data_IF_592007708332
#
_entry.id   IF_592007708332
#
_cell.length_a   1.000
_cell.length_b   1.000
_cell.length_c   1.000
_cell.angle_alpha   90.00
_cell.angle_beta   90.00
_cell.angle_gamma   90.00
#
_symmetry.space_group_name_H-M   'P 1'
#
loop_
_entity.id
_entity.type
_entity.pdbx_description
1 polymer ?
#
# COMPACT_ATOMS: atom_id res chain seq x y z
N UNK A 1 1.93 16.89 6.82
CA UNK A 1 3.58 16.68 6.96
C UNK A 1 4.26 17.77 7.34
N UNK A 2 4.85 17.11 8.82
CA UNK A 2 5.26 17.96 9.74
C UNK A 2 7.01 18.71 9.77
N UNK A 3 7.69 18.40 8.96
CA UNK A 3 8.67 18.32 8.80
C UNK A 3 9.67 18.37 7.45
N UNK A 4 10.14 19.37 6.76
CA UNK A 4 10.91 19.58 5.09
C UNK A 4 12.25 19.21 5.48
N UNK A 5 12.77 18.17 4.78
CA UNK A 5 14.10 18.57 4.66
C UNK A 5 14.56 18.94 3.09
N UNK A 6 15.21 20.02 3.25
CA UNK A 6 16.23 20.57 2.36
C UNK A 6 17.53 20.16 1.98
N UNK A 7 17.86 19.92 1.01
CA UNK A 7 19.15 19.82 -0.25
C UNK A 7 19.46 21.14 -0.78
N UNK A 8 20.69 21.67 -0.02
CA UNK A 8 21.37 22.67 -0.76
C UNK A 8 22.27 22.58 -1.82
N UNK A 9 23.31 20.81 -1.39
CA UNK A 9 23.95 20.12 -2.55
C UNK A 9 23.51 18.80 -3.00
N UNK A 10 23.77 18.11 -3.12
CA UNK A 10 22.95 17.13 -3.63
C UNK A 10 23.46 15.95 -2.65
N UNK A 11 24.24 15.97 -1.77
CA UNK A 11 24.35 15.69 -0.77
C UNK A 11 24.50 16.16 0.51
N UNK A 12 23.67 17.24 0.60
CA UNK A 12 23.12 17.91 1.75
C UNK A 12 22.13 18.36 2.25
N UNK A 13 21.88 17.49 3.15
CA UNK A 13 19.83 17.54 3.40
C UNK A 13 19.98 17.99 4.93
N UNK A 14 19.14 18.94 5.02
CA UNK A 14 19.10 19.74 6.48
C UNK A 14 17.47 19.69 6.65
N UNK A 15 17.31 19.53 7.78
CA UNK A 15 16.53 19.51 8.15
C UNK A 15 15.36 20.97 8.38
N UNK A 16 14.42 21.59 7.41
CA UNK A 16 14.18 22.83 8.06
C UNK A 16 12.98 22.88 9.12
N UNK A 17 12.69 23.61 9.97
CA UNK A 17 11.34 23.66 11.24
C UNK A 17 9.91 23.88 10.64
N UNK A 18 9.96 23.88 9.51
CA UNK A 18 8.47 24.47 8.45
C UNK A 18 7.99 23.07 7.94
N UNK A 19 6.80 23.53 7.65
CA UNK A 19 5.81 22.46 7.10
C UNK A 19 5.99 22.96 5.67
N UNK A 20 6.29 21.74 4.96
CA UNK A 20 6.24 21.47 3.26
C UNK A 20 4.83 22.52 2.39
N UNK A 21 4.16 23.06 3.03
CA UNK A 21 3.27 23.89 2.34
C UNK A 21 3.57 25.33 2.77
N UNK A 22 4.15 25.47 4.04
CA UNK A 22 4.19 26.75 4.07
C UNK A 22 5.95 27.10 3.81
N UNK A 23 6.76 25.93 3.25
CA UNK A 23 8.19 26.59 2.81
C UNK A 23 7.54 26.29 1.13
N UNK A 24 6.25 25.81 0.53
CA UNK A 24 6.18 25.92 -0.75
C UNK A 24 5.43 27.80 -0.95
N UNK A 25 5.02 28.17 -0.05
CA UNK A 25 4.02 29.47 0.07
C UNK A 25 5.03 30.20 -0.10
N UNK A 26 5.92 30.31 1.11
CA UNK A 26 7.00 31.40 0.90
C UNK A 26 7.87 31.04 -0.38
N UNK A 27 8.55 30.17 -1.49
CA UNK A 27 8.87 30.38 -2.52
C UNK A 27 8.18 30.78 -3.70
N UNK A 28 6.84 31.03 -3.26
CA UNK A 28 5.91 31.24 -4.41
C UNK A 28 6.05 32.68 -4.20
N UNK A 29 5.58 33.30 -3.14
CA UNK A 29 5.95 34.26 -2.50
C UNK A 29 6.87 35.39 -2.93
N UNK A 30 8.21 34.26 -3.14
CA UNK A 30 9.07 34.65 -3.92
C UNK A 30 9.57 35.07 -5.12
N UNK A 31 8.59 34.42 -5.59
CA UNK A 31 8.39 34.36 -6.93
C UNK A 31 9.80 33.37 -7.89
N UNK A 32 10.23 32.57 -6.84
CA UNK A 32 11.45 31.46 -6.81
C UNK A 32 11.01 30.52 -7.27
N UNK A 33 9.97 30.11 -6.80
CA UNK A 33 9.14 28.44 -7.13
C UNK A 33 8.95 27.74 -8.48
N UNK A 34 9.62 26.68 -8.49
CA UNK A 34 10.07 25.72 -9.71
C UNK A 34 9.58 24.44 -9.55
N UNK A 35 9.60 23.62 -10.86
CA UNK A 35 9.08 22.32 -10.37
C UNK A 35 9.71 21.61 -9.63
N UNK A 36 11.10 21.75 -9.62
CA UNK A 36 11.96 20.65 -8.67
C UNK A 36 11.45 21.13 -7.04
N UNK A 37 10.95 21.96 -6.68
CA UNK A 37 10.52 21.96 -5.57
C UNK A 37 9.80 21.43 -5.31
N UNK A 38 8.59 21.19 -6.17
CA UNK A 38 7.62 20.53 -6.10
C UNK A 38 7.58 19.23 -5.88
N UNK A 39 8.79 18.72 -6.73
CA UNK A 39 9.32 17.26 -7.11
C UNK A 39 9.72 17.10 -5.87
N UNK A 40 10.43 18.05 -4.90
CA UNK A 40 11.25 17.15 -3.50
C UNK A 40 10.02 17.61 -2.38
N UNK A 41 8.99 18.15 -2.79
CA UNK A 41 7.89 18.34 -1.48
C UNK A 41 6.93 17.09 -1.56
N UNK A 42 6.44 16.21 -2.98
CA UNK A 42 6.17 14.80 -2.96
C UNK A 42 6.76 14.37 -2.39
N UNK A 43 8.39 13.75 -2.53
CA UNK A 43 9.03 13.32 -2.54
C UNK A 43 8.71 12.87 -0.94
N UNK A 44 8.56 14.02 0.06
CA UNK A 44 8.50 14.11 1.46
C UNK A 44 7.04 13.12 2.22
N UNK A 45 6.47 13.27 1.02
CA UNK A 45 4.83 12.43 1.46
C UNK A 45 5.04 11.09 1.45
N UNK A 46 5.03 10.23 2.48
CA UNK A 46 5.26 9.01 2.82
C UNK A 46 3.89 8.55 3.18
N UNK A 47 2.68 8.50 2.51
CA UNK A 47 1.60 7.46 1.90
C UNK A 47 1.71 6.24 1.67
N UNK A 48 0.93 5.29 1.75
CA UNK A 48 0.04 3.91 0.91
C UNK A 48 0.22 4.13 -0.39
N UNK A 49 -0.07 5.46 -0.83
CA UNK A 49 0.11 5.86 -2.30
C UNK A 49 0.72 7.19 -2.23
N UNK A 50 1.69 7.60 -3.23
CA UNK A 50 2.52 9.05 -3.49
C UNK A 50 2.19 9.18 -5.12
N UNK A 51 1.69 10.20 -5.58
CA UNK A 51 1.66 10.96 -6.68
C UNK A 51 2.70 11.61 -7.19
N UNK A 52 3.50 11.07 -8.16
CA UNK A 52 4.05 11.80 -8.67
C UNK A 52 4.35 11.67 -10.15
N UNK A 53 5.00 11.79 -11.27
CA UNK A 53 4.47 11.52 -12.77
C UNK A 53 3.78 10.47 -12.81
N UNK A 54 4.13 8.95 -11.96
CA UNK A 54 3.25 7.98 -11.86
C UNK A 54 2.22 8.24 -10.35
N UNK A 55 1.68 6.76 -10.82
CA UNK A 55 0.97 6.55 -9.47
C UNK A 55 2.13 5.30 -8.99
N UNK A 56 2.67 5.72 -7.59
CA UNK A 56 3.31 4.76 -6.86
C UNK A 56 2.89 4.10 -5.80
N UNK A 57 2.27 2.87 -5.55
CA UNK A 57 1.49 1.87 -4.29
C UNK A 57 2.96 1.28 -3.58
N UNK A 58 2.62 2.07 -2.52
CA UNK A 58 4.04 1.55 -1.33
C UNK A 58 3.76 1.15 -0.44
N UNK A 59 2.46 0.45 0.24
CA UNK A 59 1.29 0.15 1.11
C UNK A 59 2.13 -1.53 1.25
N UNK A 60 2.55 -1.89 0.28
CA UNK A 60 2.89 -3.49 0.07
C UNK A 60 4.26 -3.45 0.80
N UNK A 61 4.40 -4.80 1.74
CA UNK A 61 5.70 -5.52 2.58
C UNK A 61 6.57 -5.93 1.56
N UNK A 62 7.28 -6.48 2.18
CA UNK A 62 8.17 -7.13 1.02
C UNK A 62 7.81 -8.52 1.60
N UNK A 63 7.65 -9.40 0.28
CA UNK A 63 7.00 -10.93 0.13
C UNK A 63 8.51 -11.67 0.20
N UNK A 64 8.89 -13.27 0.69
CA UNK A 64 9.63 -13.94 0.89
C UNK A 64 10.00 -14.42 0.13
N UNK A 65 10.75 -14.86 -0.13
CA UNK A 65 11.96 -15.50 -1.26
C UNK A 65 11.31 -16.49 -2.16
N UNK A 66 10.92 -16.02 -3.36
CA UNK A 66 10.30 -16.75 -4.93
C UNK A 66 8.89 -15.99 -4.29
N UNK A 67 8.22 -15.08 -4.06
CA UNK A 67 7.19 -14.50 -4.40
C UNK A 67 7.10 -13.07 -4.41
N UNK A 68 8.52 -12.88 -4.89
CA UNK A 68 9.23 -10.94 -4.86
C UNK A 68 8.29 -10.42 -5.98
N UNK A 69 6.91 -11.11 -7.43
CA UNK A 69 6.48 -10.03 -7.83
C UNK A 69 4.60 -10.44 -7.74
N UNK A 70 4.51 -10.63 -6.53
CA UNK A 70 3.31 -10.87 -6.21
C UNK A 70 2.52 -9.89 -5.55
N UNK A 71 3.09 -8.79 -5.30
CA UNK A 71 2.48 -7.50 -4.50
C UNK A 71 2.31 -6.48 -6.00
N UNK A 72 2.91 -6.68 -7.20
CA UNK A 72 2.49 -6.08 -8.59
C UNK A 72 1.64 -6.75 -9.22
N UNK A 73 1.69 -8.00 -9.25
CA UNK A 73 1.00 -9.05 -9.31
C UNK A 73 -1.10 -8.62 -9.18
N UNK A 74 -0.92 -8.49 -7.63
CA UNK A 74 -1.87 -8.11 -6.62
C UNK A 74 -2.50 -6.90 -6.85
N UNK A 75 -2.06 -5.84 -7.48
CA UNK A 75 -1.85 -4.42 -7.81
C UNK A 75 -2.19 -4.01 -8.88
N UNK A 76 -1.90 -5.22 -9.68
CA UNK A 76 -2.14 -5.19 -11.62
C UNK A 76 -3.12 -5.57 -11.78
N UNK A 77 -3.20 -6.93 -10.61
CA UNK A 77 -5.10 -7.65 -11.00
C UNK A 77 -5.76 -6.43 -10.54
N UNK A 78 -6.10 -5.72 -9.28
CA UNK A 78 -6.86 -4.69 -9.16
C UNK A 78 -7.25 -3.54 -10.15
N UNK A 79 -5.77 -2.91 -10.51
CA UNK A 79 -5.95 -1.48 -10.85
C UNK A 79 -5.83 -1.81 -12.54
N UNK A 80 -5.76 -2.41 -13.08
CA UNK A 80 -5.99 -2.38 -14.62
C UNK A 80 -7.10 -2.74 -15.19
N UNK A 81 -7.50 -3.86 -14.98
CA UNK A 81 -9.04 -4.38 -15.03
C UNK A 81 -9.69 -3.38 -14.92
N UNK A 82 -10.90 -2.56 -15.70
CA UNK A 82 -11.71 -1.80 -15.50
C UNK A 82 -12.92 -2.05 -14.21
N UNK A 83 -13.50 -3.59 -14.44
CA UNK A 83 -14.74 -3.56 -14.04
C UNK A 83 -14.20 -4.10 -12.68
N UNK A 84 -13.16 -4.77 -12.36
CA UNK A 84 -12.65 -5.20 -10.75
C UNK A 84 -12.26 -3.80 -9.94
N UNK A 85 -11.66 -3.01 -10.47
CA UNK A 85 -11.19 -1.92 -9.95
C UNK A 85 -12.51 -0.54 -10.12
N UNK A 86 -13.44 -1.01 -10.51
CA UNK A 86 -15.42 -0.36 -10.49
C UNK A 86 -15.87 -0.78 -9.45
N UNK A 87 -15.61 -2.21 -9.23
CA UNK A 87 -16.04 -3.26 -8.57
C UNK A 87 -15.64 -2.74 -6.62
N UNK A 88 -14.01 -2.66 -6.52
CA UNK A 88 -13.75 -2.00 -5.57
C UNK A 88 -13.66 -0.36 -5.29
N UNK A 89 -13.55 0.05 -5.98
CA UNK A 89 -13.82 1.22 -5.80
C UNK A 89 -15.12 1.95 -5.36
N UNK A 90 -15.95 1.25 -5.83
CA UNK A 90 -17.40 1.37 -5.68
C UNK A 90 -17.48 0.75 -3.84
N UNK A 91 -17.00 -0.22 -3.55
CA UNK A 91 -16.90 -0.86 -2.10
C UNK A 91 -16.53 0.13 -1.24
N UNK A 92 -15.17 0.54 -1.39
CA UNK A 92 -14.58 1.34 0.02
C UNK A 92 -14.94 2.71 -0.47
N UNK A 93 -15.86 3.58 -1.16
CA UNK A 93 -16.43 4.67 -1.73
C UNK A 93 -17.95 4.41 -0.41
N UNK A 94 -18.47 3.34 -0.22
CA UNK A 94 -19.09 3.10 0.99
C UNK A 94 -18.70 3.31 2.41
N UNK A 95 -17.66 3.30 2.66
CA UNK A 95 -16.89 2.85 3.95
C UNK A 95 -16.56 4.95 4.21
N UNK A 96 -17.28 4.70 5.86
CA UNK A 96 -16.84 6.03 6.12
C UNK A 96 -15.09 5.97 6.84
N UNK A 97 -14.57 7.38 7.07
CA UNK A 97 -13.07 7.96 7.17
C UNK A 97 -12.93 6.87 8.50
N UNK A 98 -13.79 6.47 9.45
CA UNK A 98 -13.55 6.06 10.59
C UNK A 98 -13.31 4.34 10.16
N UNK A 99 -13.64 4.34 9.50
CA UNK A 99 -14.21 2.69 9.08
C UNK A 99 -12.52 2.78 8.25
N UNK A 100 -12.40 3.53 7.58
CA UNK A 100 -11.16 3.31 6.20
C UNK A 100 -9.78 3.17 7.42
N UNK A 101 -10.10 4.22 8.67
CA UNK A 101 -8.77 4.11 9.46
C UNK A 101 -8.86 3.03 10.78
N UNK A 102 -9.41 2.69 11.13
CA UNK A 102 -9.67 1.21 12.01
C UNK A 102 -9.51 0.10 11.22
N UNK A 103 -9.58 0.37 9.48
CA UNK A 103 -9.40 -0.84 8.96
C UNK A 103 -7.49 -0.88 8.30
N UNK A 104 -7.35 0.23 8.28
CA UNK A 104 -5.37 0.39 7.87
C UNK A 104 -5.09 -0.27 9.56
N UNK A 105 -5.85 0.18 10.65
CA UNK A 105 -5.24 0.01 12.16
C UNK A 105 -4.61 -1.65 11.94
N UNK A 106 -6.17 -2.73 11.65
CA UNK A 106 -5.81 -3.98 11.32
C UNK A 106 -5.19 -4.79 10.50
N UNK A 107 -3.99 -3.72 9.81
CA UNK A 107 -3.39 -4.42 8.72
C UNK A 107 -2.50 -4.57 10.17
N UNK A 108 -2.21 -3.76 11.16
CA UNK A 108 -0.95 -3.50 11.83
C UNK A 108 -1.07 -5.48 12.58
N UNK A 109 -1.92 -5.49 13.22
CA UNK A 109 -2.51 -7.02 13.83
C UNK A 109 -2.63 -8.33 12.68
N UNK A 110 -2.35 -9.21 13.36
CA UNK A 110 -2.36 -10.90 12.87
C UNK A 110 -3.60 -11.20 13.32
N UNK A 111 -4.38 -10.22 13.73
CA UNK A 111 -6.21 -10.87 14.62
C UNK A 111 -6.75 -10.86 12.93
N UNK A 112 -6.88 -11.78 12.22
CA UNK A 112 -7.79 -12.38 11.17
C UNK A 112 -9.12 -12.06 11.60
N UNK A 113 -9.55 -12.15 12.47
CA UNK A 113 -11.21 -12.68 12.92
C UNK A 113 -11.75 -11.13 13.66
N UNK A 114 -10.67 -10.19 13.72
CA UNK A 114 -11.37 -9.11 13.78
C UNK A 114 -12.60 -8.15 13.25
N UNK A 115 -13.72 -7.51 13.46
CA UNK A 115 -14.41 -6.47 12.54
C UNK A 115 -14.01 -5.61 12.12
N UNK A 116 -14.16 -5.89 10.44
CA UNK A 116 -13.87 -4.53 10.13
C UNK A 116 -14.83 -3.73 9.35
N UNK A 117 -14.75 -2.89 8.33
CA UNK A 117 -16.19 -2.40 7.88
C UNK A 117 -17.24 -3.26 7.25
N UNK A 118 -18.36 -2.81 7.44
CA UNK A 118 -19.64 -3.53 6.89
C UNK A 118 -19.84 -4.83 7.75
N UNK A 119 -18.87 -5.00 9.20
CA UNK A 119 -19.17 -6.05 10.29
C UNK A 119 -18.68 -7.55 9.41
N UNK A 120 -17.59 -7.07 8.63
CA UNK A 120 -17.24 -8.46 7.91
C UNK A 120 -15.67 -8.93 8.59
N UNK A 121 -14.98 -10.02 8.88
CA UNK A 121 -13.86 -9.85 9.66
C UNK A 121 -12.92 -9.46 8.36
N UNK A 122 -11.55 -8.92 9.89
CA UNK A 122 -10.43 -8.57 8.07
C UNK A 122 -9.99 -9.78 7.67
N UNK A 123 -10.18 -10.97 8.05
CA UNK A 123 -9.41 -12.31 6.93
C UNK A 123 -10.64 -12.24 5.57
N UNK A 124 -11.76 -11.64 5.80
CA UNK A 124 -12.88 -11.76 4.75
C UNK A 124 -12.43 -11.03 3.52
N UNK A 125 -12.37 -9.55 4.34
CA UNK A 125 -11.99 -8.87 3.36
C UNK A 125 -10.23 -9.10 2.43
N UNK A 126 -9.35 -9.67 3.17
CA UNK A 126 -8.39 -9.51 2.46
C UNK A 126 -8.51 -11.06 1.21
N UNK A 127 -9.33 -11.97 1.89
CA UNK A 127 -9.80 -13.39 0.83
C UNK A 127 -10.77 -12.65 -0.16
N UNK A 128 -11.53 -11.70 -0.05
CA UNK A 128 -12.03 -11.05 -1.01
C UNK A 128 -11.13 -9.99 -1.73
N UNK A 129 -10.47 -9.02 -1.30
CA UNK A 129 -9.31 -8.16 -2.18
C UNK A 129 -8.45 -9.44 -2.76
N UNK A 130 -8.25 -10.30 -3.15
CA UNK A 130 -7.69 -11.25 -3.26
C UNK A 130 -8.16 -12.00 -4.14
N UNK A 131 -9.44 -12.71 -4.02
CA UNK A 131 -10.52 -13.02 -5.29
C UNK A 131 -10.45 -11.82 -6.47
N UNK A 132 -10.72 -10.27 -6.03
CA UNK A 132 -10.71 -9.80 -6.47
C UNK A 132 -9.36 -9.53 -8.01
N UNK A 133 -8.51 -9.20 -7.23
CA UNK A 133 -6.80 -9.37 -7.92
C UNK A 133 -6.63 -10.32 -9.16
N UNK A 134 -7.22 -11.45 -8.89
CA UNK A 134 -6.99 -12.79 -8.98
C UNK A 134 -8.20 -12.87 -10.42
N UNK A 135 -9.14 -12.35 -10.26
CA UNK A 135 -10.14 -12.37 -10.83
C UNK A 135 -9.97 -10.61 -12.41
N UNK A 136 -8.89 -9.67 -11.85
CA UNK A 136 -8.30 -8.99 -13.07
C UNK A 136 -7.56 -9.61 -13.60
N UNK A 137 -6.19 -10.24 -13.12
CA UNK A 137 -5.53 -10.98 -13.72
C UNK A 137 -5.97 -11.98 -14.79
N UNK A 138 -6.79 -13.08 -14.46
CA UNK A 138 -7.51 -13.58 -15.46
C UNK A 138 -8.40 -13.11 -16.60
N UNK A 139 -9.09 -11.96 -16.35
CA UNK A 139 -9.86 -11.45 -17.47
C UNK A 139 -8.30 -10.88 -18.31
N UNK A 140 -6.98 -10.76 -18.38
CA UNK A 140 -5.87 -10.59 -19.47
C UNK A 140 -5.73 -11.66 -20.11
N UNK A 141 -6.06 -12.76 -20.14
CA UNK A 141 -5.65 -13.97 -20.39
C UNK A 141 -4.38 -13.91 -20.82
N UNK A 142 -3.68 -14.09 -19.79
CA UNK A 142 -2.00 -13.83 -19.76
C UNK A 142 -1.32 -14.74 -19.15
N UNK A 143 -1.77 -15.67 -18.20
CA UNK A 143 -1.76 -16.62 -17.13
C UNK A 143 -1.04 -15.76 -15.97
N UNK A 144 -1.37 -15.06 -15.94
CA UNK A 144 -0.61 -14.34 -14.74
C UNK A 144 -1.03 -14.33 -13.40
N UNK A 145 -2.53 -14.97 -13.60
CA UNK A 145 -2.74 -15.14 -12.38
C UNK A 145 -2.50 -15.86 -11.49
N UNK A 146 -1.11 -17.09 -12.11
CA UNK A 146 -0.56 -18.14 -11.28
C UNK A 146 0.39 -17.69 -10.71
N UNK A 147 1.09 -15.92 -10.86
CA UNK A 147 2.03 -15.61 -9.86
C UNK A 147 1.54 -15.25 -8.61
N UNK A 148 0.21 -14.96 -8.62
CA UNK A 148 -0.81 -14.67 -7.39
C UNK A 148 -1.40 -15.28 -6.43
N UNK A 149 -1.73 -16.77 -7.08
CA UNK A 149 -2.44 -17.61 -6.73
C UNK A 149 -1.71 -18.64 -5.74
N UNK A 150 -0.32 -19.08 -5.76
CA UNK A 150 0.02 -19.65 -5.31
C UNK A 150 0.31 -19.10 -4.02
N UNK A 151 1.22 -17.87 -4.14
CA UNK A 151 0.68 -17.11 -2.67
C UNK A 151 -0.75 -16.68 -2.08
N UNK A 152 -1.60 -16.47 -2.59
CA UNK A 152 -2.60 -16.70 -1.74
C UNK A 152 -2.88 -17.00 -1.59
N UNK A 153 -3.27 -18.71 -1.80
CA UNK A 153 -3.49 -20.22 -1.59
C UNK A 153 -2.64 -20.37 0.19
N UNK A 154 -1.10 -19.97 -0.43
CA UNK A 154 -0.65 -20.31 1.20
C UNK A 154 -0.87 -19.37 2.27
N UNK A 155 -0.96 -18.45 1.87
CA UNK A 155 -1.63 -17.30 2.85
C UNK A 155 -2.83 -17.56 3.43
N UNK A 156 -3.96 -18.00 2.38
CA UNK A 156 -5.47 -18.41 3.26
C UNK A 156 -5.37 -19.92 3.93
N UNK A 157 -4.13 -20.82 3.59
CA UNK A 157 -4.26 -21.82 4.49
C UNK A 157 -3.64 -21.69 5.76
N UNK A 158 -2.45 -20.93 5.42
CA UNK A 158 -1.36 -21.37 6.40
C UNK A 158 -0.87 -19.83 7.49
N UNK A 159 -2.30 -18.59 7.12
CA UNK A 159 -1.67 -17.20 7.99
C UNK A 159 -1.07 -16.20 7.20
N UNK A 160 -0.29 -15.30 7.62
CA UNK A 160 0.53 -14.29 7.01
C UNK A 160 1.61 -14.66 7.39
N UNK A 161 2.85 -14.82 6.34
CA UNK A 161 4.23 -14.88 6.47
C UNK A 161 4.62 -14.68 7.94
N UNK A 162 4.42 -13.52 8.71
CA UNK A 162 4.81 -13.47 10.03
C UNK A 162 4.51 -14.40 10.89
N UNK A 163 3.45 -15.22 10.64
CA UNK A 163 2.63 -15.60 11.71
C UNK A 163 3.48 -17.59 11.57
N UNK A 164 3.52 -17.46 10.33
CA UNK A 164 4.40 -18.90 9.95
C UNK A 164 6.10 -19.11 10.33
N UNK A 165 6.80 -17.51 10.21
CA UNK A 165 8.07 -17.39 10.39
C UNK A 165 7.77 -17.33 12.07
N UNK A 166 7.09 -16.96 12.66
CA UNK A 166 6.76 -16.91 14.49
C UNK A 166 6.81 -18.43 14.54
N UNK A 167 5.75 -18.90 13.96
CA UNK A 167 5.88 -20.79 14.71
C UNK A 167 6.58 -21.22 14.25
N UNK A 168 7.59 -21.53 13.19
CA UNK A 168 8.22 -21.61 12.89
C UNK A 168 9.50 -21.28 14.19
N UNK A 169 10.20 -20.32 14.35
CA UNK A 169 10.95 -19.82 15.37
C UNK A 169 10.58 -20.26 17.15
N UNK A 170 8.76 -20.57 16.90
CA UNK A 170 8.94 -21.05 18.52
C UNK A 170 9.58 -22.42 18.60
N UNK A 171 9.75 -23.14 17.44
CA UNK A 171 9.56 -24.67 17.24
C UNK A 171 11.01 -24.95 17.42
N UNK A 172 12.06 -24.01 17.47
CA UNK A 172 13.45 -24.32 17.25
C UNK A 172 14.36 -23.85 18.84
N UNK A 173 13.40 -23.16 19.57
CA UNK A 173 13.80 -22.34 20.88
C UNK A 173 12.96 -23.69 21.45
N UNK A 174 12.58 -24.59 21.42
CA UNK A 174 12.25 -25.64 22.14
C UNK A 174 13.11 -26.61 22.52
#
# INVERSE_FOLDING_TARGET
VPHMFHSEKSSDYRKKPVLIGEWLAELDESKILVEKHIDLALHQIFTNVRLKRVVEVRGSDRTPPGYEITPAAFWSGILINTDVRGEVLSTCKRWSKKDRISFNLLANSLEVNSLGPEGKKFGEWIEWACKKAVKGLKGRNLGEEKLLQNFVNKVVNQGPFTLQTQKHLSLIHI
#
